data_IF_510888091039
#
_entry.id   IF_510888091039
#
_cell.length_a   1.000
_cell.length_b   1.000
_cell.length_c   1.000
_cell.angle_alpha   90.00
_cell.angle_beta   90.00
_cell.angle_gamma   90.00
#
_symmetry.space_group_name_H-M   'P 1'
#
loop_
_entity.id
_entity.type
_entity.pdbx_description
1 polymer ?
#
# COMPACT_ATOMS: atom_id res chain seq x y z
N UNK A 1 12.67 5.55 12.44
CA UNK A 1 12.70 4.04 12.51
C UNK A 1 13.17 3.74 10.96
N UNK A 2 13.81 2.82 10.79
CA UNK A 2 14.10 2.43 9.73
C UNK A 2 12.99 1.29 9.37
N UNK A 3 12.80 1.85 8.04
CA UNK A 3 12.14 0.62 7.45
C UNK A 3 12.28 -0.46 6.04
N UNK A 4 11.76 -1.59 5.69
CA UNK A 4 12.27 -2.64 4.90
C UNK A 4 11.47 -2.07 3.72
N UNK A 5 12.22 -2.63 2.33
CA UNK A 5 10.89 -2.10 1.03
C UNK A 5 11.32 -3.52 0.15
N UNK A 6 10.43 -3.91 -0.86
CA UNK A 6 10.16 -4.23 -1.71
C UNK A 6 9.50 -3.89 -2.81
N UNK A 7 10.44 -4.03 -4.00
CA UNK A 7 9.83 -3.84 -5.12
C UNK A 7 9.61 -5.11 -6.18
N UNK A 8 8.61 -4.81 -6.84
CA UNK A 8 7.74 -5.81 -7.64
C UNK A 8 7.06 -5.14 -9.08
N UNK A 9 7.54 -6.35 -9.61
CA UNK A 9 7.03 -6.14 -10.87
C UNK A 9 5.05 -6.32 -11.40
N UNK A 10 4.35 -5.37 -12.20
CA UNK A 10 2.72 -5.52 -12.50
C UNK A 10 2.93 -5.06 -14.00
N UNK A 11 1.87 -5.28 -14.48
CA UNK A 11 1.38 -4.65 -15.72
C UNK A 11 1.43 -3.76 -16.16
N UNK A 12 2.16 -2.53 -15.46
CA UNK A 12 2.25 -1.07 -15.17
C UNK A 12 3.25 -0.74 -15.08
N UNK A 13 4.37 -1.45 -14.79
CA UNK A 13 5.59 -1.12 -14.05
C UNK A 13 6.00 -1.10 -13.34
N UNK A 14 7.00 -1.07 -12.34
CA UNK A 14 7.59 -1.25 -11.13
C UNK A 14 6.62 -0.55 -9.84
N UNK A 15 6.31 -1.46 -8.73
CA UNK A 15 5.58 -1.10 -7.55
C UNK A 15 6.55 -1.28 -6.50
N UNK A 16 5.93 -0.57 -5.68
CA UNK A 16 7.15 -0.86 -4.08
C UNK A 16 6.09 -0.44 -3.16
N UNK A 17 6.71 -1.41 -1.80
CA UNK A 17 5.80 -1.99 -0.58
C UNK A 17 7.37 -1.33 0.06
N UNK A 18 6.91 -0.61 1.20
CA UNK A 18 7.72 -0.18 2.41
C UNK A 18 6.73 -0.70 3.83
N UNK A 19 7.50 -1.06 4.40
CA UNK A 19 7.00 -2.06 5.65
C UNK A 19 8.18 -2.09 6.71
N UNK A 20 7.62 -2.32 8.29
CA UNK A 20 8.39 -2.81 9.25
C UNK A 20 8.11 -4.47 9.30
N UNK A 21 8.90 -4.71 9.80
CA UNK A 21 9.14 -6.36 10.22
C UNK A 21 8.67 -7.02 11.77
N UNK A 22 8.92 -6.60 12.73
CA UNK A 22 8.57 -6.49 14.05
C UNK A 22 7.82 -5.02 14.68
N UNK A 23 6.30 -5.26 15.30
CA UNK A 23 5.76 -5.66 14.68
C UNK A 23 6.14 -5.72 12.72
N UNK A 24 5.08 -6.58 11.92
CA UNK A 24 5.09 -6.23 10.70
C UNK A 24 3.26 -5.53 10.55
N UNK A 25 4.01 -4.22 9.61
CA UNK A 25 3.05 -3.11 9.16
C UNK A 25 3.55 -2.71 7.85
N UNK A 26 2.48 -2.67 6.95
CA UNK A 26 2.54 -2.22 5.48
C UNK A 26 2.65 -0.25 5.97
N UNK A 27 3.39 0.79 5.44
CA UNK A 27 4.01 1.97 5.95
C UNK A 27 3.08 2.52 4.71
N UNK A 28 3.43 2.43 3.49
CA UNK A 28 2.77 3.01 2.31
C UNK A 28 2.94 1.87 1.00
N UNK A 29 2.37 2.12 0.06
CA UNK A 29 2.63 1.17 -1.09
C UNK A 29 2.44 2.38 -2.28
N UNK A 30 3.88 2.07 -3.19
CA UNK A 30 4.04 3.00 -4.17
C UNK A 30 3.00 2.65 -5.18
N UNK A 31 2.50 3.30 -6.05
CA UNK A 31 1.67 2.67 -7.34
C UNK A 31 2.73 2.29 -8.37
N UNK A 32 2.32 1.41 -9.75
CA UNK A 32 3.34 1.12 -10.67
C UNK A 32 3.56 2.31 -11.11
N UNK A 33 5.27 2.39 -11.50
CA UNK A 33 6.07 3.40 -12.32
C UNK A 33 6.65 3.06 -13.58
N UNK A 34 7.05 3.34 -14.45
CA UNK A 34 7.92 2.77 -15.28
C UNK A 34 9.32 3.65 -15.29
N UNK A 35 9.97 4.49 -14.24
CA UNK A 35 11.22 5.12 -13.77
C UNK A 35 11.46 4.04 -12.68
N UNK A 36 12.37 3.16 -12.72
CA UNK A 36 13.12 2.40 -11.52
C UNK A 36 13.72 3.37 -10.25
N UNK A 37 14.53 4.51 -10.75
CA UNK A 37 15.53 5.47 -10.54
C UNK A 37 14.23 6.10 -9.39
N UNK A 38 13.45 6.58 -9.96
CA UNK A 38 12.39 7.99 -9.63
C UNK A 38 11.63 7.01 -8.29
N UNK A 39 11.30 5.65 -8.47
CA UNK A 39 10.46 4.90 -7.80
C UNK A 39 11.60 4.48 -6.22
N UNK A 40 12.71 3.98 -6.19
CA UNK A 40 14.06 4.26 -5.55
C UNK A 40 14.18 5.76 -4.51
N UNK A 41 14.02 6.97 -6.00
CA UNK A 41 14.36 7.78 -4.76
C UNK A 41 13.49 8.73 -4.16
N UNK A 42 11.99 8.40 -4.30
CA UNK A 42 10.98 8.76 -3.69
C UNK A 42 10.86 7.60 -2.29
N UNK A 43 11.22 6.62 -2.68
CA UNK A 43 11.06 5.66 -1.34
C UNK A 43 12.36 6.48 -0.15
N UNK A 44 13.82 6.30 -0.73
CA UNK A 44 15.06 6.90 -0.12
C UNK A 44 14.53 8.32 0.60
N UNK A 45 13.66 9.72 0.06
CA UNK A 45 13.46 11.01 0.50
C UNK A 45 12.08 10.37 1.45
N UNK A 46 11.64 9.86 1.42
CA UNK A 46 10.02 9.47 2.41
C UNK A 46 10.80 8.95 3.68
N UNK A 47 10.68 7.59 3.41
CA UNK A 47 11.77 6.63 4.71
C UNK A 47 13.88 6.31 4.53
N UNK A 48 13.93 6.08 5.71
CA UNK A 48 15.50 5.40 6.17
C UNK A 48 15.14 4.17 6.09
N UNK A 49 16.30 4.01 5.48
CA UNK A 49 15.65 2.31 4.97
C UNK A 49 16.85 1.56 5.48
N UNK A 50 15.81 0.41 5.81
CA UNK A 50 17.15 -1.15 6.32
C UNK A 50 17.46 -1.89 5.44
N UNK A 51 18.54 -2.58 5.19
CA UNK A 51 18.59 -3.54 3.94
C UNK A 51 18.43 -4.79 4.08
N UNK A 52 18.13 -5.19 4.97
CA UNK A 52 18.34 -6.65 5.73
C UNK A 52 16.83 -7.37 6.49
N UNK A 53 15.28 -6.58 6.68
CA UNK A 53 14.03 -7.04 7.11
C UNK A 53 13.51 -7.91 6.05
N UNK A 54 13.59 -8.90 6.20
CA UNK A 54 11.92 -9.47 5.29
C UNK A 54 10.99 -10.41 6.33
N UNK A 55 9.51 -10.46 5.71
CA UNK A 55 8.34 -11.13 6.44
C UNK A 55 7.71 -11.58 5.31
N UNK A 56 7.44 -12.70 5.57
CA UNK A 56 6.56 -13.24 4.75
C UNK A 56 5.42 -12.92 4.32
N UNK A 57 4.65 -12.10 5.73
CA UNK A 57 3.44 -11.41 5.07
C UNK A 57 3.89 -10.60 3.45
N UNK A 58 4.82 -10.09 3.18
CA UNK A 58 5.34 -9.46 2.11
C UNK A 58 5.14 -10.15 0.83
N UNK A 59 5.13 -11.07 0.63
CA UNK A 59 5.03 -12.12 -0.50
C UNK A 59 3.63 -12.20 -0.87
N UNK A 60 2.84 -12.54 0.39
CA UNK A 60 1.09 -12.68 0.17
C UNK A 60 0.97 -10.93 -0.60
N UNK A 61 1.10 -10.07 -0.06
CA UNK A 61 0.41 -9.13 -0.23
C UNK A 61 1.01 -8.14 -1.70
N UNK A 62 2.51 -8.77 -2.28
CA UNK A 62 2.76 -8.96 -3.84
C UNK A 62 2.06 -9.67 -4.55
N UNK A 63 1.81 -10.66 -4.18
CA UNK A 63 0.44 -11.54 -5.03
C UNK A 63 -0.51 -11.15 -5.06
N UNK A 64 -1.24 -10.63 -4.08
CA UNK A 64 -2.58 -9.70 -4.00
C UNK A 64 -2.49 -8.40 -4.92
N UNK A 65 -1.70 -7.56 -4.53
CA UNK A 65 -1.25 -6.62 -5.69
C UNK A 65 -1.20 -7.10 -7.35
N UNK A 66 -0.61 -7.74 -7.48
CA UNK A 66 -0.17 -8.16 -8.67
C UNK A 66 -1.46 -8.92 -9.18
N UNK A 67 -2.12 -9.79 -8.53
CA UNK A 67 -3.61 -10.19 -9.16
C UNK A 67 -4.74 -8.81 -9.09
N UNK A 68 -4.65 -7.65 -8.42
CA UNK A 68 -5.13 -6.50 -8.36
C UNK A 68 -5.15 -5.94 -10.11
N UNK A 69 -3.90 -5.70 -10.16
CA UNK A 69 -3.60 -5.23 -11.39
C UNK A 69 -3.35 -5.61 -12.79
N UNK A 70 -4.08 -7.29 -12.35
CA UNK A 70 -4.68 -8.16 -13.41
C UNK A 70 -5.98 -7.98 -13.78
N UNK A 71 -6.83 -7.33 -13.16
CA UNK A 71 -8.42 -6.90 -12.83
C UNK A 71 -9.13 -7.84 -11.99
N UNK A 72 -8.92 -8.50 -10.89
CA UNK A 72 -9.16 -8.84 -9.60
C UNK A 72 -9.12 -8.48 -8.53
N UNK A 73 -10.39 -8.44 -8.25
CA UNK A 73 -11.20 -7.44 -6.58
C UNK A 73 -9.92 -8.03 -5.57
N UNK A 74 -9.49 -7.06 -4.64
CA UNK A 74 -8.44 -7.08 -3.60
C UNK A 74 -9.49 -6.88 -2.03
N UNK A 75 -9.14 -7.63 -1.53
CA UNK A 75 -9.35 -7.11 0.40
C UNK A 75 -8.66 -6.70 0.97
N UNK A 76 -9.10 -6.05 1.89
CA UNK A 76 -8.19 -4.90 2.58
C UNK A 76 -7.28 -5.62 3.98
N UNK A 77 -5.96 -5.50 3.70
CA UNK A 77 -5.33 -6.12 4.49
C UNK A 77 -5.29 -5.98 5.87
N UNK A 78 -6.45 -5.12 6.98
CA UNK A 78 -6.29 -4.45 7.87
C UNK A 78 -5.44 -4.29 9.07
N UNK A 79 -5.53 -5.82 9.14
CA UNK A 79 -3.89 -5.90 10.51
C UNK A 79 -2.49 -5.21 10.12
N UNK A 80 -2.58 -5.86 9.09
CA UNK A 80 -1.32 -5.22 8.45
C UNK A 80 -0.60 -3.47 8.24
N UNK A 81 -1.79 -3.12 8.17
CA UNK A 81 -1.66 -1.86 7.52
C UNK A 81 -1.32 -0.76 8.59
N UNK A 82 -0.59 0.09 8.65
CA UNK A 82 0.18 1.68 9.19
C UNK A 82 -0.84 2.36 9.48
N UNK A 83 -1.87 2.54 10.49
CA UNK A 83 -2.68 3.93 10.84
C UNK A 83 -1.83 5.35 11.53
N UNK A 84 -0.80 5.05 11.95
CA UNK A 84 0.21 5.83 12.42
C UNK A 84 0.33 7.16 11.46
N UNK A 85 -0.08 8.43 12.02
CA UNK A 85 0.00 9.31 11.83
C UNK A 85 -1.06 10.20 10.99
N UNK A 86 -2.13 9.20 10.85
CA UNK A 86 -3.51 9.47 9.87
C UNK A 86 -4.71 9.92 11.20
N UNK A 87 -5.14 11.20 11.26
CA UNK A 87 -6.28 11.96 12.02
C UNK A 87 -7.54 10.30 12.19
N UNK A 88 -8.47 10.35 13.27
CA UNK A 88 -9.41 10.05 13.09
C UNK A 88 -10.71 10.04 11.75
N UNK A 89 -10.95 11.26 11.03
CA UNK A 89 -11.40 11.14 10.46
C UNK A 89 -10.96 10.76 9.17
N UNK A 90 -9.87 10.76 8.53
CA UNK A 90 -8.67 9.98 7.51
C UNK A 90 -8.71 8.46 7.61
N UNK A 91 -8.91 8.14 8.87
CA UNK A 91 -9.36 6.52 9.38
C UNK A 91 -10.74 6.42 8.53
N UNK A 92 -11.38 6.84 9.39
CA UNK A 92 -12.94 6.48 8.83
C UNK A 92 -13.01 6.71 7.35
N UNK A 93 -12.76 7.76 6.60
CA UNK A 93 -12.63 8.11 5.35
C UNK A 93 -12.14 6.70 4.27
N UNK A 94 -10.85 6.39 4.89
CA UNK A 94 -10.25 5.49 4.13
C UNK A 94 -10.84 3.55 4.55
N UNK A 95 -11.36 3.54 5.51
CA UNK A 95 -12.26 2.30 6.19
C UNK A 95 -13.52 2.74 5.06
N UNK A 96 -14.42 3.89 5.10
CA UNK A 96 -15.69 3.51 4.17
C UNK A 96 -15.53 3.57 2.70
N UNK A 97 -14.18 4.39 2.19
CA UNK A 97 -13.50 3.94 0.77
C UNK A 97 -13.58 2.76 0.36
N UNK A 98 -12.92 2.06 1.45
CA UNK A 98 -12.52 0.34 0.96
C UNK A 98 -13.60 -0.09 1.20
N UNK A 99 -14.52 0.12 1.36
CA UNK A 99 -15.98 -0.33 1.19
C UNK A 99 -16.89 -0.48 -0.02
N UNK A 100 -15.97 0.48 -1.08
CA UNK A 100 -16.39 0.34 -2.08
C UNK A 100 -16.52 -0.84 -3.47
N UNK A 101 -17.14 -1.53 -3.40
CA UNK A 101 -17.37 -2.61 -3.92
C UNK A 101 -16.08 -2.20 -5.84
N UNK A 102 -15.44 -3.18 -6.23
CA UNK A 102 -14.66 -3.42 -7.17
C UNK A 102 -15.05 -3.25 -8.33
N UNK A 103 -14.67 -1.74 -9.31
CA UNK A 103 -15.55 -1.70 -10.02
C UNK A 103 -16.22 -0.70 -10.45
N UNK A 104 -17.14 0.05 -9.16
CA UNK A 104 -18.09 0.56 -8.83
C UNK A 104 -17.24 2.18 -7.98
N UNK A 105 -18.31 2.89 -8.52
CA UNK A 105 -17.57 4.13 -7.64
C UNK A 105 -18.52 5.00 -7.05
N UNK A 106 -18.11 6.48 -5.99
CA UNK A 106 -19.08 6.54 -4.70
C UNK A 106 -18.51 8.53 -4.98
N UNK A 107 -19.54 9.14 -5.04
CA UNK A 107 -18.94 10.68 -5.01
C UNK A 107 -18.39 11.14 -3.69
N UNK A 108 -17.86 12.17 -3.50
CA UNK A 108 -17.25 12.76 -2.31
C UNK A 108 -18.75 13.25 -1.39
N UNK A 109 -19.26 13.17 -1.67
CA UNK A 109 -20.86 13.89 -0.92
C UNK A 109 -21.67 12.39 -0.78
N UNK A 110 -21.98 11.16 -1.33
CA UNK A 110 -21.92 10.32 -1.05
C UNK A 110 -21.30 9.49 0.63
N UNK A 111 -19.98 9.62 0.31
CA UNK A 111 -19.43 9.14 1.40
C UNK A 111 -19.09 10.15 2.38
N UNK A 112 -18.85 11.25 2.30
CA UNK A 112 -19.31 12.39 3.60
C UNK A 112 -20.75 11.78 4.18
N UNK A 113 -21.42 11.32 3.53
CA UNK A 113 -22.97 10.79 3.90
C UNK A 113 -22.99 9.50 5.32
N UNK A 114 -22.22 9.07 5.17
CA UNK A 114 -21.56 7.72 5.98
C UNK A 114 -20.62 8.44 6.92
#
# INVERSE_FOLDING_TARGET
>A
MTVNHVIFQTPFGSAAMVYTCAPFQLQKVYLPRQSYTDLIQDIEQDFLISQNGYHSHIDVLIKRLQHYFCGHPITTPWKWLSWQKRTPLQIKTLKETALIPFGEVCSYQQLAKK
#
